data_IF_232623994017
#
_entry.id   IF_232623994017
#
_cell.length_a   1.000
_cell.length_b   1.000
_cell.length_c   1.000
_cell.angle_alpha   90.00
_cell.angle_beta   90.00
_cell.angle_gamma   90.00
#
_symmetry.space_group_name_H-M   'P 1'
#
loop_
_entity.id
_entity.type
_entity.pdbx_description
1 polymer ?
#
# COMPACT_ATOMS: atom_id res chain seq x y z
N UNK A 1 -30.27 -52.98 33.08
CA UNK A 1 -30.00 -51.92 32.48
C UNK A 1 -28.40 -51.59 32.36
N UNK A 2 -28.19 -51.34 31.65
CA UNK A 2 -26.78 -51.12 31.12
C UNK A 2 -26.09 -49.52 30.76
N UNK A 3 -25.31 -49.11 32.14
CA UNK A 3 -25.12 -47.63 31.77
C UNK A 3 -24.15 -47.73 30.28
N UNK A 4 -24.11 -47.19 29.58
CA UNK A 4 -23.00 -47.10 28.96
C UNK A 4 -22.53 -45.34 28.65
N UNK A 5 -21.27 -45.63 29.56
CA UNK A 5 -20.16 -43.98 29.89
C UNK A 5 -19.75 -43.53 28.64
N UNK A 6 -19.88 -43.01 27.87
CA UNK A 6 -19.61 -41.93 26.57
C UNK A 6 -18.23 -41.14 27.21
N UNK A 7 -17.43 -41.28 27.22
CA UNK A 7 -16.34 -40.36 27.48
C UNK A 7 -15.96 -39.66 26.42
N UNK A 8 -16.76 -38.27 26.44
CA UNK A 8 -16.10 -37.61 25.64
C UNK A 8 -14.60 -36.83 25.69
N UNK A 9 -13.94 -37.43 25.28
CA UNK A 9 -12.42 -36.90 25.18
C UNK A 9 -12.31 -35.47 24.61
N UNK A 10 -12.12 -34.63 25.49
CA UNK A 10 -12.24 -32.89 24.38
C UNK A 10 -10.37 -32.98 24.20
N UNK A 11 -10.03 -32.90 22.75
CA UNK A 11 -8.86 -33.18 22.77
C UNK A 11 -8.51 -31.11 22.62
N UNK A 12 -7.55 -30.64 23.54
CA UNK A 12 -7.36 -28.89 23.73
C UNK A 12 -6.09 -29.23 22.77
N UNK A 13 -7.11 -29.03 21.48
CA UNK A 13 -5.64 -28.74 20.09
C UNK A 13 -5.03 -27.24 21.31
N UNK A 14 -4.28 -27.20 21.40
CA UNK A 14 -2.69 -25.89 21.81
C UNK A 14 -3.11 -25.47 20.56
N UNK A 15 -3.67 -24.21 19.79
CA UNK A 15 -3.29 -23.53 19.01
C UNK A 15 -1.97 -22.83 19.10
N UNK A 16 -1.16 -23.02 19.03
CA UNK A 16 0.00 -22.78 19.22
C UNK A 16 0.02 -21.13 18.37
N UNK A 17 0.15 -20.36 18.57
CA UNK A 17 -0.08 -19.19 17.58
C UNK A 17 1.22 -19.35 16.65
N UNK A 18 0.88 -19.75 15.00
CA UNK A 18 1.48 -19.49 14.14
C UNK A 18 2.15 -18.11 14.31
N UNK A 19 3.26 -18.15 14.33
CA UNK A 19 4.22 -16.98 14.45
C UNK A 19 3.76 -15.72 13.61
N UNK A 20 3.07 -14.59 14.11
CA UNK A 20 3.12 -13.95 13.16
C UNK A 20 4.62 -13.09 12.66
N UNK A 21 4.77 -13.04 11.59
CA UNK A 21 5.68 -12.67 11.36
C UNK A 21 6.45 -11.00 11.76
N UNK A 22 7.69 -11.43 12.52
CA UNK A 22 8.16 -10.44 13.67
C UNK A 22 8.95 -9.20 12.69
N UNK A 23 9.24 -9.09 11.30
CA UNK A 23 9.65 -8.29 10.27
C UNK A 23 9.00 -7.74 9.71
N UNK A 24 7.82 -7.61 9.42
CA UNK A 24 6.67 -6.64 8.62
C UNK A 24 5.53 -6.58 8.94
N UNK A 25 4.72 -5.41 9.04
CA UNK A 25 3.59 -5.21 9.51
C UNK A 25 2.70 -4.82 8.67
N UNK A 26 1.50 -4.85 8.57
CA UNK A 26 0.38 -4.05 7.64
C UNK A 26 0.20 -2.65 9.06
N UNK A 27 0.22 -1.52 7.92
CA UNK A 27 -0.46 -0.33 9.37
C UNK A 27 -1.84 0.00 8.74
N UNK A 28 -2.66 -0.77 8.28
CA UNK A 28 -3.59 -0.20 8.08
C UNK A 28 -4.11 -1.47 7.37
N UNK A 29 -5.84 -1.64 7.75
CA UNK A 29 -6.46 -3.27 6.96
C UNK A 29 -7.26 -2.74 5.50
N UNK A 30 -6.52 -3.41 4.64
CA UNK A 30 -6.44 -3.41 2.79
C UNK A 30 -7.65 -4.69 2.74
N UNK A 31 -8.73 -4.59 2.51
CA UNK A 31 -9.85 -5.05 2.42
C UNK A 31 -9.96 -6.07 0.46
N UNK A 32 -8.46 -5.10 -0.28
CA UNK A 32 -8.25 -5.89 -1.46
C UNK A 32 -7.34 -6.81 -1.35
N UNK A 33 -6.73 -7.30 -0.65
CA UNK A 33 -5.99 -8.14 -0.01
C UNK A 33 -6.30 -9.45 0.24
N UNK A 34 -6.21 -10.79 -0.48
CA UNK A 34 -6.69 -12.43 0.29
C UNK A 34 -6.43 -12.48 1.35
N UNK A 35 -6.80 -12.83 2.53
CA UNK A 35 -7.02 -13.09 3.83
C UNK A 35 -5.43 -13.76 4.17
N UNK A 36 -5.47 -14.85 2.93
CA UNK A 36 -4.08 -15.50 3.11
C UNK A 36 -2.80 -14.62 3.13
N UNK A 37 -2.67 -13.66 2.85
CA UNK A 37 -1.67 -12.71 2.05
C UNK A 37 -1.92 -11.55 2.57
N UNK A 38 -2.85 -11.34 3.93
CA UNK A 38 -2.58 -9.81 4.92
C UNK A 38 -1.21 -9.74 5.47
N UNK A 39 -0.89 -11.07 5.92
CA UNK A 39 0.22 -10.84 6.58
C UNK A 39 1.50 -11.39 5.92
N UNK A 40 2.14 -10.36 5.30
CA UNK A 40 2.93 -10.87 4.23
C UNK A 40 4.20 -11.32 4.83
N UNK A 41 4.96 -12.22 5.14
CA UNK A 41 6.39 -13.01 5.60
C UNK A 41 7.57 -12.72 4.79
N UNK A 42 8.91 -12.87 5.53
CA UNK A 42 9.99 -12.43 4.77
C UNK A 42 10.04 -13.42 3.85
N UNK A 43 9.82 -14.90 3.66
CA UNK A 43 9.98 -15.72 2.66
C UNK A 43 9.36 -15.28 1.17
N UNK A 44 8.05 -14.67 1.53
CA UNK A 44 7.40 -14.28 0.72
C UNK A 44 7.92 -13.21 -0.12
N UNK A 45 9.03 -12.91 0.26
CA UNK A 45 10.02 -11.53 -0.63
C UNK A 45 11.47 -11.65 -1.16
N UNK A 46 11.13 -13.08 -2.03
CA UNK A 46 12.31 -13.57 -2.70
C UNK A 46 13.19 -12.80 -3.39
N UNK A 47 14.12 -12.08 -2.82
CA UNK A 47 15.54 -10.93 -3.11
C UNK A 47 15.07 -11.44 -5.18
N UNK A 48 15.86 -12.43 -5.44
CA UNK A 48 15.73 -12.55 -7.04
C UNK A 48 14.88 -12.64 -7.70
N UNK A 49 13.76 -12.34 -7.20
CA UNK A 49 12.38 -12.66 -7.85
C UNK A 49 11.38 -11.04 -8.34
N UNK A 50 12.29 -10.03 -7.44
CA UNK A 50 11.59 -8.52 -6.77
C UNK A 50 11.87 -7.99 -7.62
N UNK A 51 11.24 -7.36 -8.50
CA UNK A 51 11.04 -5.80 -9.08
C UNK A 51 10.50 -4.69 -8.04
N UNK A 52 11.76 -3.62 -8.45
CA UNK A 52 11.41 -2.55 -7.70
C UNK A 52 11.72 -1.23 -8.52
N UNK A 53 10.70 -0.40 -8.21
CA UNK A 53 10.08 0.55 -9.29
C UNK A 53 9.91 2.00 -8.36
N UNK A 54 9.84 2.91 -8.84
CA UNK A 54 9.88 4.43 -8.62
C UNK A 54 8.30 4.66 -9.18
N UNK A 55 7.37 5.16 -8.59
CA UNK A 55 6.33 6.12 -8.99
C UNK A 55 5.85 7.15 -8.73
N UNK A 56 5.43 8.29 -9.52
CA UNK A 56 5.24 9.39 -9.83
C UNK A 56 4.43 10.06 -10.59
N UNK A 57 4.18 11.39 -10.70
CA UNK A 57 3.39 12.38 -11.51
C UNK A 57 3.34 12.26 -12.63
N UNK A 58 2.88 13.55 -13.33
CA UNK A 58 3.47 13.59 -14.93
C UNK A 58 4.64 14.11 -15.35
N UNK A 59 5.42 13.71 -16.14
CA UNK A 59 7.07 14.25 -16.65
C UNK A 59 8.47 13.48 -15.89
N UNK A 60 7.95 12.70 -14.82
CA UNK A 60 8.76 11.75 -13.77
C UNK A 60 9.48 10.96 -14.39
N UNK A 61 9.20 9.95 -15.61
CA UNK A 61 9.72 9.40 -16.04
C UNK A 61 10.74 9.89 -17.34
N UNK A 62 10.64 11.29 -17.76
CA UNK A 62 11.70 11.78 -17.94
C UNK A 62 13.43 12.64 -16.88
N UNK A 63 12.47 12.18 -15.57
CA UNK A 63 13.91 12.35 -14.29
C UNK A 63 13.96 11.10 -13.76
N UNK A 64 13.47 10.34 -14.57
CA UNK A 64 14.03 8.76 -13.81
C UNK A 64 13.19 8.18 -13.14
N UNK A 65 12.15 8.36 -12.42
CA UNK A 65 11.05 7.42 -12.44
C UNK A 65 10.85 6.25 -12.98
N UNK A 66 10.57 4.89 -12.68
CA UNK A 66 9.92 4.04 -13.62
C UNK A 66 8.81 4.29 -13.86
N UNK A 67 7.55 4.93 -13.54
CA UNK A 67 6.61 4.62 -13.59
C UNK A 67 5.44 6.04 -13.28
N UNK A 68 4.35 6.52 -13.75
CA UNK A 68 4.04 8.16 -13.58
C UNK A 68 2.76 7.58 -14.00
N UNK A 69 1.52 8.83 -13.38
CA UNK A 69 0.09 8.90 -13.48
C UNK A 69 0.30 10.44 -14.00
N UNK A 70 -0.70 10.25 -15.31
CA UNK A 70 -0.60 11.75 -16.03
C UNK A 70 -1.30 12.72 -15.13
N UNK A 71 -1.44 13.09 -13.93
CA UNK A 71 -1.48 14.28 -13.04
C UNK A 71 -0.20 15.22 -12.76
N UNK A 72 -0.73 16.95 -12.45
CA UNK A 72 0.42 17.05 -12.05
C UNK A 72 0.13 17.31 -10.68
N UNK A 73 0.93 17.68 -9.80
CA UNK A 73 1.11 18.13 -8.61
C UNK A 73 -0.34 19.02 -7.66
N UNK A 74 -0.27 20.03 -8.94
CA UNK A 74 -1.66 20.77 -8.29
C UNK A 74 -3.45 20.00 -8.69
N UNK A 75 -2.83 19.31 -9.39
CA UNK A 75 -4.10 17.85 -9.37
C UNK A 75 -4.13 17.50 -7.89
N UNK A 76 -3.10 16.95 -7.67
CA UNK A 76 -2.84 15.72 -6.60
C UNK A 76 -3.54 16.80 -5.18
N UNK A 77 -2.88 18.02 -5.02
CA UNK A 77 -3.05 18.86 -3.82
C UNK A 77 -4.35 19.10 -4.54
N UNK A 78 -5.18 19.61 -5.24
CA UNK A 78 -6.76 19.85 -5.32
C UNK A 78 -7.70 18.25 -4.90
N UNK A 79 -6.89 17.35 -5.32
CA UNK A 79 -7.99 15.78 -5.04
C UNK A 79 -7.63 15.73 -3.39
N UNK A 80 -6.42 16.50 -2.44
CA UNK A 80 -6.25 16.00 -1.56
C UNK A 80 -7.39 16.92 -0.68
N UNK A 81 -7.35 18.44 -0.82
CA UNK A 81 -8.16 19.50 -0.49
C UNK A 81 -9.82 19.20 -0.31
N UNK A 82 -10.18 18.06 -1.34
CA UNK A 82 -11.04 17.64 -1.72
C UNK A 82 -11.59 16.67 -1.04
N UNK A 83 -11.09 15.38 -0.50
CA UNK A 83 -10.98 14.51 0.43
C UNK A 83 -10.38 14.45 1.53
N UNK A 84 -9.60 15.23 1.93
CA UNK A 84 -9.24 15.96 3.46
C UNK A 84 -10.43 15.95 4.26
N UNK A 85 -10.49 15.07 5.47
CA UNK A 85 -11.35 14.95 6.25
C UNK A 85 -11.37 15.46 7.30
N UNK A 86 -10.01 15.58 7.75
CA UNK A 86 -9.50 15.87 9.03
C UNK A 86 -9.48 17.41 9.14
N UNK A 87 -10.12 18.47 8.55
CA UNK A 87 -9.99 19.63 8.28
C UNK A 87 -8.89 20.83 8.08
N UNK A 88 -7.99 20.51 7.55
CA UNK A 88 -5.99 20.59 7.54
C UNK A 88 -6.09 22.06 7.02
N UNK A 89 -7.17 22.02 5.50
CA UNK A 89 -7.83 23.23 4.76
C UNK A 89 -8.99 24.48 4.89
N UNK A 90 -8.36 25.52 4.99
CA UNK A 90 -9.32 26.28 5.17
C UNK A 90 -10.41 26.65 4.48
N UNK A 91 -11.74 27.42 4.58
CA UNK A 91 -12.64 27.28 3.93
C UNK A 91 -12.23 27.56 1.97
N UNK A 92 -11.50 29.02 2.01
CA UNK A 92 -11.25 29.36 0.90
C UNK A 92 -10.43 28.58 -0.37
N UNK A 93 -9.73 27.47 0.68
CA UNK A 93 -9.02 26.54 -0.12
C UNK A 93 -9.59 25.40 -0.72
N UNK A 94 -10.61 25.26 0.32
CA UNK A 94 -12.04 23.65 -0.29
C UNK A 94 -12.84 24.64 -1.58
N UNK A 95 -13.52 25.89 -1.27
CA UNK A 95 -13.55 26.44 -2.32
C UNK A 95 -13.00 26.36 -3.40
N UNK A 96 -11.66 26.82 -3.64
CA UNK A 96 -11.05 26.99 -4.90
C UNK A 96 -11.01 25.46 -5.67
N UNK A 97 -10.55 24.72 -4.66
CA UNK A 97 -10.15 23.00 -5.13
C UNK A 97 -11.53 22.18 -5.43
N UNK A 98 -12.74 22.57 -4.94
CA UNK A 98 -13.56 22.54 -5.64
C UNK A 98 -14.46 22.88 -6.72
N UNK A 99 -13.61 24.01 -6.92
CA UNK A 99 -14.23 24.88 -8.75
C UNK A 99 -13.32 23.94 -9.28
N UNK A 100 -11.75 24.09 -9.14
CA UNK A 100 -10.88 23.52 -9.80
C UNK A 100 -11.21 22.13 -10.15
N UNK A 101 -11.35 21.08 -9.69
CA UNK A 101 -11.95 19.68 -9.62
C UNK A 101 -13.11 19.90 -10.75
N UNK A 102 -13.96 20.74 -10.46
CA UNK A 102 -15.71 20.61 -10.92
C UNK A 102 -15.41 21.20 -12.10
N UNK A 103 -14.28 21.82 -12.73
CA UNK A 103 -13.67 22.27 -14.26
C UNK A 103 -13.01 21.21 -14.91
N UNK A 104 -12.92 19.67 -14.06
CA UNK A 104 -12.07 18.74 -14.93
C UNK A 104 -12.62 17.50 -14.83
N UNK A 105 -13.58 17.21 -15.91
CA UNK A 105 -14.20 16.02 -15.78
C UNK A 105 -13.12 14.36 -15.69
N UNK A 106 -12.26 14.83 -16.03
CA UNK A 106 -10.93 13.48 -15.70
C UNK A 106 -10.43 13.38 -14.13
N UNK A 107 -10.80 14.50 -13.50
CA UNK A 107 -10.21 14.72 -12.03
C UNK A 107 -11.41 14.47 -11.32
N UNK A 108 -13.11 14.84 -11.69
CA UNK A 108 -13.99 14.19 -10.80
C UNK A 108 -14.04 13.10 -10.84
N UNK A 109 -13.82 12.47 -12.28
CA UNK A 109 -13.90 10.68 -12.30
C UNK A 109 -12.95 10.43 -11.06
N UNK A 110 -11.64 10.93 -11.11
CA UNK A 110 -11.08 10.26 -10.19
C UNK A 110 -11.08 10.41 -8.46
N UNK A 111 -11.33 11.75 -8.05
CA UNK A 111 -12.22 11.61 -6.81
C UNK A 111 -12.84 11.09 -6.54
N UNK A 112 -14.21 10.74 -7.65
CA UNK A 112 -14.80 9.48 -6.84
C UNK A 112 -14.52 7.90 -7.05
N UNK A 113 -13.87 7.37 -7.71
CA UNK A 113 -13.24 6.67 -7.55
C UNK A 113 -12.28 6.40 -6.12
N UNK A 114 -11.59 7.63 -6.23
CA UNK A 114 -10.64 7.63 -5.13
C UNK A 114 -11.84 7.26 -3.67
N UNK A 115 -12.64 8.40 -3.28
CA UNK A 115 -13.43 7.93 -2.71
C UNK A 115 -14.08 6.52 -2.17
N UNK A 116 -14.22 5.95 -3.43
CA UNK A 116 -15.08 4.29 -3.73
C UNK A 116 -13.87 3.98 -2.74
N UNK A 117 -12.42 3.48 -3.49
CA UNK A 117 -11.84 2.71 -2.69
C UNK A 117 -10.96 3.39 -1.63
N UNK A 118 -10.63 4.09 -0.79
CA UNK A 118 -10.69 5.04 0.38
C UNK A 118 -11.25 3.79 1.67
N UNK A 119 -12.70 3.61 1.70
CA UNK A 119 -13.06 2.99 2.55
C UNK A 119 -12.61 1.33 2.17
N UNK A 120 -12.31 0.85 1.35
CA UNK A 120 -11.84 -0.57 0.57
C UNK A 120 -10.30 -0.44 1.48
N UNK A 121 -9.56 0.27 1.28
CA UNK A 121 -8.12 0.32 1.61
C UNK A 121 -7.92 0.63 3.00
N UNK A 122 -9.03 1.20 3.58
CA UNK A 122 -8.29 2.15 5.22
C UNK A 122 -7.19 3.36 4.88
N UNK A 123 -7.54 4.19 3.56
CA UNK A 123 -7.20 5.33 4.05
C UNK A 123 -7.73 6.82 4.21
N UNK A 124 -6.92 7.42 4.76
CA UNK A 124 -7.22 8.75 5.58
C UNK A 124 -7.13 9.98 5.19
N UNK A 125 -6.29 9.77 3.78
CA UNK A 125 -5.29 11.25 3.45
C UNK A 125 -5.28 12.14 3.78
N UNK A 126 -4.26 11.86 5.16
CA UNK A 126 -3.70 12.75 5.86
C UNK A 126 -2.80 14.03 5.45
N UNK A 127 -2.08 13.25 3.80
CA UNK A 127 -0.91 13.89 3.12
C UNK A 127 -1.28 13.63 1.98
N UNK A 128 -0.91 14.75 1.25
CA UNK A 128 -1.29 14.74 -0.41
C UNK A 128 -0.41 13.80 -1.20
N UNK A 129 0.70 13.11 -0.26
CA UNK A 129 1.26 11.79 -0.82
C UNK A 129 0.08 10.61 -0.83
N UNK A 130 -0.39 10.66 -0.34
CA UNK A 130 -1.83 9.37 0.40
C UNK A 130 -2.42 9.65 -1.04
N UNK A 131 -2.84 10.37 -1.27
CA UNK A 131 -3.59 10.85 -3.20
C UNK A 131 -3.06 9.71 -4.24
N UNK A 132 -1.63 10.57 -3.99
CA UNK A 132 -1.12 10.00 -5.08
C UNK A 132 -0.78 8.07 -5.38
N UNK A 133 -0.30 7.62 -3.31
CA UNK A 133 -0.22 6.43 -3.26
C UNK A 133 -1.32 5.85 -3.86
N UNK A 134 -2.77 5.97 -3.24
CA UNK A 134 -4.01 5.34 -3.83
C UNK A 134 -4.04 5.41 -5.02
N UNK A 135 -3.70 6.53 -6.41
CA UNK A 135 -3.72 6.17 -7.41
C UNK A 135 -2.70 5.19 -8.18
N UNK A 136 -2.03 5.18 -7.74
CA UNK A 136 -0.57 4.34 -8.12
C UNK A 136 -1.31 2.68 -7.57
N UNK A 137 -1.96 2.18 -6.38
CA UNK A 137 -2.85 1.07 -6.15
C UNK A 137 -3.50 0.96 -7.60
N UNK A 138 -4.67 2.00 -7.83
CA UNK A 138 -5.67 1.98 -8.81
C UNK A 138 -5.15 1.47 -10.14
N UNK A 139 -4.14 2.51 -10.17
CA UNK A 139 -3.72 2.79 -11.93
C UNK A 139 -2.78 1.06 -11.88
N UNK A 140 -1.64 -0.11 -11.13
CA UNK A 140 -1.62 -0.68 -11.16
C UNK A 140 -2.20 -2.26 -11.11
N UNK A 141 -3.62 -1.99 -11.09
CA UNK A 141 -4.61 -3.01 -11.44
C UNK A 141 -4.55 -3.56 -12.91
N UNK A 142 -4.27 -2.14 -13.83
CA UNK A 142 -4.31 -2.44 -15.33
C UNK A 142 -3.03 -3.49 -15.88
N UNK A 143 -1.88 -3.31 -14.91
CA UNK A 143 -1.60 -4.46 -15.56
C UNK A 143 -1.00 -5.79 -14.35
N UNK A 144 -2.03 -5.44 -13.22
CA UNK A 144 -1.62 -6.68 -12.38
C UNK A 144 -3.27 -7.06 -11.94
N UNK A 145 -3.72 -7.21 -13.20
CA UNK A 145 -5.03 -8.03 -12.66
C UNK A 145 -5.31 -8.91 -11.44
N UNK A 146 -6.79 -8.63 -10.71
CA UNK A 146 -7.38 -9.29 -9.88
C UNK A 146 -8.32 -10.25 -10.87
N UNK A 147 -8.06 -11.83 -10.22
CA UNK A 147 -7.85 -12.39 -9.01
C UNK A 147 -6.15 -13.00 -9.38
N UNK A 148 -4.98 -12.84 -10.07
CA UNK A 148 -4.04 -13.42 -10.45
C UNK A 148 -3.00 -12.18 -9.17
N UNK A 149 -3.43 -11.52 -8.93
CA UNK A 149 -2.49 -10.53 -8.18
C UNK A 149 -3.28 -9.89 -7.27
N UNK A 150 -2.81 -9.39 -6.20
CA UNK A 150 -3.24 -8.17 -5.13
C UNK A 150 -1.83 -7.36 -5.13
N UNK A 151 -2.61 -6.06 -4.99
CA UNK A 151 -1.64 -4.81 -5.14
C UNK A 151 -2.51 -4.01 -3.95
N UNK A 152 -1.07 -3.69 -2.77
CA UNK A 152 -1.55 -3.13 -1.99
C UNK A 152 -0.06 -2.15 -1.18
N UNK A 153 -0.37 -1.68 0.60
CA UNK A 153 0.67 -0.21 0.50
C UNK A 153 0.86 -0.29 2.20
N UNK A 154 1.28 0.60 2.60
CA UNK A 154 1.40 1.01 3.88
C UNK A 154 2.10 -0.08 4.97
N UNK A 155 2.66 -1.26 4.43
CA UNK A 155 3.58 -1.86 5.09
C UNK A 155 4.76 -1.24 5.67
N UNK A 156 5.13 -1.31 6.99
CA UNK A 156 6.19 -1.71 7.75
C UNK A 156 7.37 -2.29 7.72
N UNK A 157 8.35 -1.99 7.81
CA UNK A 157 9.69 -3.40 8.51
C UNK A 157 10.33 -2.60 9.20
N UNK A 158 10.51 -3.88 10.12
CA UNK A 158 11.50 -3.88 11.01
C UNK A 158 12.37 -4.53 11.77
N UNK A 159 13.40 -4.12 12.06
CA UNK A 159 14.33 -5.57 13.18
C UNK A 159 13.44 -6.19 14.30
N UNK A 160 14.06 -7.78 14.14
CA UNK A 160 13.23 -8.66 15.25
C UNK A 160 13.49 -7.73 16.54
N UNK A 161 12.54 -8.01 17.44
CA UNK A 161 12.50 -7.69 18.90
C UNK A 161 12.78 -5.69 19.12
N UNK A 162 12.89 -4.83 17.82
CA UNK A 162 12.95 -3.62 18.16
C UNK A 162 11.41 -3.28 17.45
N UNK A 163 10.98 -2.57 18.77
CA UNK A 163 9.79 -1.51 18.10
C UNK A 163 9.88 -0.61 17.48
N UNK A 164 10.82 -0.61 16.74
CA UNK A 164 10.96 0.59 15.73
C UNK A 164 11.22 0.25 14.48
N UNK A 165 10.35 1.12 13.89
CA UNK A 165 10.32 0.96 12.35
C UNK A 165 12.18 1.05 11.32
N UNK A 166 12.32 0.40 10.90
CA UNK A 166 12.88 0.67 10.10
C UNK A 166 12.96 1.29 8.71
N UNK A 167 11.64 1.25 7.82
CA UNK A 167 10.65 2.04 6.76
C UNK A 167 9.34 1.61 6.75
N UNK A 168 8.82 1.62 5.71
CA UNK A 168 7.78 1.43 5.34
C UNK A 168 7.39 1.94 3.76
N UNK A 169 6.72 0.59 3.62
CA UNK A 169 6.87 0.25 1.90
C UNK A 169 5.48 0.79 0.81
N UNK A 170 5.62 1.62 0.03
CA UNK A 170 3.99 2.73 -0.36
C UNK A 170 3.53 1.72 -1.23
N UNK A 171 3.99 0.76 -1.96
CA UNK A 171 3.19 -0.07 -2.86
C UNK A 171 3.88 -1.78 -2.83
N UNK A 172 2.92 -2.81 -2.68
CA UNK A 172 3.69 -4.03 -2.84
C UNK A 172 2.54 -4.93 -3.66
N UNK A 173 3.21 -5.46 -4.73
CA UNK A 173 2.78 -6.43 -5.65
C UNK A 173 2.74 -7.47 -5.52
N UNK A 174 1.93 -8.83 -5.40
CA UNK A 174 2.15 -10.33 -4.92
C UNK A 174 1.23 -11.28 -6.20
N UNK A 175 1.25 -12.40 -6.11
CA UNK A 175 0.88 -13.16 -6.37
C UNK A 175 -0.44 -14.07 -5.67
N UNK A 176 -1.96 -13.68 -5.52
CA UNK A 176 -3.10 -13.90 -5.09
C UNK A 176 -3.11 -15.44 -4.69
N UNK A 177 -2.34 -16.48 -5.42
CA UNK A 177 -2.70 -17.81 -4.83
C UNK A 177 -1.25 -18.06 -3.85
N UNK A 178 -0.25 -17.61 -4.16
CA UNK A 178 0.74 -17.87 -3.02
C UNK A 178 1.61 -17.05 -2.32
N UNK A 179 0.96 -15.86 -2.13
CA UNK A 179 1.24 -14.60 -1.51
C UNK A 179 2.68 -14.16 -2.00
N UNK A 180 3.55 -15.01 -2.70
CA UNK A 180 4.53 -14.28 -3.65
C UNK A 180 5.32 -12.93 -3.60
N UNK A 181 5.69 -11.80 -3.43
CA UNK A 181 6.19 -10.92 -3.90
C UNK A 181 6.67 -10.16 -4.88
N UNK A 182 6.15 -10.23 -6.14
CA UNK A 182 6.88 -9.83 -7.20
C UNK A 182 7.35 -8.24 -7.74
N UNK A 183 6.76 -7.37 -6.98
CA UNK A 183 7.53 -6.21 -7.04
C UNK A 183 7.10 -5.62 -5.64
N UNK A 184 7.90 -4.36 -5.08
CA UNK A 184 7.94 -3.52 -4.43
C UNK A 184 8.23 -1.80 -4.67
N UNK A 185 6.96 -1.19 -5.03
CA UNK A 185 6.88 0.05 -5.13
C UNK A 185 7.29 1.32 -4.41
N UNK A 186 8.19 2.63 -4.61
CA UNK A 186 8.49 3.51 -4.16
C UNK A 186 7.08 5.16 -4.34
N UNK A 187 6.67 5.44 -3.79
CA UNK A 187 5.60 6.51 -4.93
C UNK A 187 6.09 7.93 -3.64
N UNK A 188 6.24 8.98 -5.09
CA UNK A 188 6.92 10.36 -4.89
C UNK A 188 5.78 11.36 -5.79
N UNK A 189 6.22 12.27 -5.01
CA UNK A 189 4.38 13.86 -5.45
C UNK A 189 5.28 14.19 -6.24
N UNK A 190 7.05 14.59 -5.47
CA UNK A 190 7.99 15.53 -5.93
C UNK A 190 8.74 15.01 -6.88
N UNK A 191 9.03 15.24 -7.91
CA UNK A 191 10.47 14.86 -9.27
C UNK A 191 11.41 15.08 -8.00
N UNK A 192 11.94 15.94 -7.30
CA UNK A 192 12.67 16.00 -6.60
C UNK A 192 13.48 15.29 -6.38
N UNK A 193 11.99 14.57 -5.50
CA UNK A 193 12.48 13.21 -4.38
C UNK A 193 12.77 12.07 -5.07
N UNK A 194 13.28 11.44 -6.12
CA UNK A 194 13.67 10.21 -6.87
C UNK A 194 14.67 9.92 -5.87
N UNK A 195 16.10 10.69 -5.78
CA UNK A 195 16.73 9.97 -4.84
C UNK A 195 16.77 9.38 -3.43
N UNK A 196 15.13 10.10 -2.94
CA UNK A 196 14.62 9.62 -1.42
C UNK A 196 14.03 8.30 -1.72
N UNK A 197 13.10 8.42 -3.12
CA UNK A 197 12.94 6.72 -3.39
C UNK A 197 13.62 6.10 -3.53
N UNK A 198 14.69 6.47 -5.07
CA UNK A 198 15.73 5.08 -4.79
C UNK A 198 16.22 4.85 -3.17
N UNK A 199 16.65 6.25 -2.32
CA UNK A 199 17.18 5.73 -1.08
C UNK A 199 16.40 4.24 -0.08
N UNK A 200 15.37 4.68 -0.06
CA UNK A 200 14.31 3.76 0.38
C UNK A 200 14.22 2.55 0.02
N UNK A 201 13.73 2.45 -1.30
CA UNK A 201 14.14 0.63 -2.26
C UNK A 201 15.39 0.17 -1.53
N UNK A 202 16.26 0.80 -1.61
CA UNK A 202 17.94 0.49 -1.80
C UNK A 202 18.09 -0.31 -0.14
N UNK A 203 17.31 0.91 0.96
CA UNK A 203 17.66 -0.04 2.13
C UNK A 203 16.27 -1.07 2.76
N UNK A 204 15.50 -0.63 1.98
CA UNK A 204 14.68 -2.18 2.09
C UNK A 204 15.12 -3.33 1.70
N UNK A 205 15.54 -2.99 0.60
CA UNK A 205 16.81 -4.42 -0.04
C UNK A 205 17.99 -5.15 0.58
N UNK A 206 18.44 -4.42 1.01
CA UNK A 206 19.40 -4.42 2.06
C UNK A 206 19.09 -4.56 3.36
N UNK A 207 18.05 -4.73 4.13
CA UNK A 207 17.21 -5.19 4.97
C UNK A 207 17.08 -6.52 4.19
N UNK A 208 16.38 -7.15 3.37
CA UNK A 208 16.36 -8.06 2.33
C UNK A 208 17.06 -9.74 2.79
N UNK A 209 18.28 -9.09 2.35
CA UNK A 209 19.82 -9.46 2.38
C UNK A 209 20.40 -9.64 3.15
N UNK A 210 19.87 -8.69 4.64
CA UNK A 210 20.33 -9.11 5.78
C UNK A 210 19.70 -10.66 7.01
N UNK A 211 18.18 -10.71 5.99
CA UNK A 211 17.97 -11.34 6.94
C UNK A 211 17.05 -12.83 6.05
N UNK A 212 17.90 -12.77 4.44
CA UNK A 212 17.41 -14.09 4.16
C UNK A 212 19.08 -14.44 3.82
#
# INVERSE_FOLDING_TARGET
MKQLFFSIGIVFFSFFPLWADEYITPLREDLSVPSQCLEPRLEDFQLKNIEFFTYSIRSAKEKGFSREFPITRKDAHALWVVLDQIGHHGASERVWAQKYITGKPDLRHLRDLLLKEKDRRGFDFGSEGDVLELISLMDLKKQYPEPFFFITSSYMYHEPHEYRAVGELDVIIGQATNCQVISVGEVKLGLHRLPKAKQQLRRFMLFLKKHH
#
